data_IF_015655345588
#
_entry.id   IF_015655345588
#
_cell.length_a   1.000
_cell.length_b   1.000
_cell.length_c   1.000
_cell.angle_alpha   90.00
_cell.angle_beta   90.00
_cell.angle_gamma   90.00
#
_symmetry.space_group_name_H-M   'P 1'
#
loop_
_entity.id
_entity.type
_entity.pdbx_description
1 polymer ?
#
# COMPACT_ATOMS: atom_id res chain seq x y z
N UNK A 1 -14.86 7.61 -7.61
CA UNK A 1 -13.61 7.72 -6.90
C UNK A 1 -12.68 7.30 -7.93
N UNK A 2 -11.27 7.97 -8.21
CA UNK A 2 -10.01 7.43 -8.45
C UNK A 2 -9.42 7.59 -7.72
N UNK A 3 -8.78 6.11 -7.01
CA UNK A 3 -7.50 6.14 -6.20
C UNK A 3 -6.38 5.71 -6.54
N UNK A 4 -5.46 6.21 -6.80
CA UNK A 4 -3.76 5.72 -6.77
C UNK A 4 -3.03 5.53 -6.21
N UNK A 5 -2.34 4.43 -5.74
CA UNK A 5 -1.29 4.46 -4.20
C UNK A 5 -0.03 4.31 -5.25
N UNK A 6 1.55 4.73 -4.89
CA UNK A 6 2.31 4.36 -4.96
C UNK A 6 3.46 4.24 -4.26
N UNK A 7 4.50 3.20 -4.09
CA UNK A 7 5.50 2.93 -3.46
C UNK A 7 6.41 2.69 -4.15
N UNK A 8 7.61 3.04 -4.09
CA UNK A 8 8.43 2.59 -4.84
C UNK A 8 10.10 2.99 -4.15
N UNK A 9 10.98 2.16 -3.95
CA UNK A 9 11.99 1.89 -3.15
C UNK A 9 13.00 1.71 -4.05
N UNK A 10 14.25 1.67 -3.15
CA UNK A 10 15.43 0.88 -4.21
C UNK A 10 16.16 -0.16 -3.42
N UNK A 11 15.62 -1.97 -3.24
CA UNK A 11 16.07 -2.58 -1.96
C UNK A 11 17.74 -2.66 -2.07
N UNK A 12 18.49 -2.36 -2.62
CA UNK A 12 19.76 -2.42 -3.05
C UNK A 12 20.33 -1.25 -1.43
N UNK A 13 19.88 -0.44 -1.35
CA UNK A 13 20.24 0.64 -0.40
C UNK A 13 19.32 0.65 0.76
N UNK A 14 18.46 -0.51 0.96
CA UNK A 14 17.82 -0.42 2.48
C UNK A 14 18.41 -0.80 3.46
N UNK A 15 19.71 -1.50 3.63
CA UNK A 15 20.37 -1.96 4.71
C UNK A 15 22.29 -1.84 3.93
N UNK A 16 22.98 -0.76 3.85
CA UNK A 16 23.93 -0.85 3.15
C UNK A 16 25.51 -1.54 4.35
N UNK A 17 24.60 -2.02 4.93
CA UNK A 17 25.91 -3.18 6.06
C UNK A 17 25.68 -4.43 5.82
N UNK A 18 24.23 -4.66 5.01
CA UNK A 18 24.45 -6.32 4.85
C UNK A 18 23.76 -6.39 3.04
N UNK A 19 24.33 -7.90 2.79
CA UNK A 19 23.85 -8.12 1.58
C UNK A 19 22.32 -7.79 1.25
N UNK A 20 21.89 -7.05 0.46
CA UNK A 20 20.17 -6.86 0.18
C UNK A 20 19.83 -8.42 -0.06
N UNK A 21 20.87 -9.55 -0.92
CA UNK A 21 20.57 -10.35 -1.20
C UNK A 21 19.86 -11.64 -0.08
N UNK A 22 20.30 -11.12 0.61
CA UNK A 22 20.12 -12.20 1.79
C UNK A 22 18.11 -11.13 2.99
N UNK A 23 18.31 -10.24 2.70
CA UNK A 23 16.51 -10.33 3.35
C UNK A 23 15.49 -10.64 2.98
N UNK A 24 14.52 -10.75 3.79
CA UNK A 24 13.65 -11.84 3.63
C UNK A 24 12.62 -11.43 2.25
N UNK A 25 12.97 -10.29 2.48
CA UNK A 25 12.20 -9.29 1.11
C UNK A 25 12.77 -9.70 -0.11
N UNK A 26 14.16 -10.28 0.02
CA UNK A 26 14.64 -10.63 -1.73
C UNK A 26 14.85 -11.98 -1.84
N UNK A 27 14.01 -13.27 -0.61
CA UNK A 27 13.86 -14.44 -0.72
C UNK A 27 13.17 -15.08 -0.46
N UNK A 28 12.56 -15.79 -1.33
CA UNK A 28 11.08 -16.06 -1.91
C UNK A 28 10.88 -17.36 -1.08
N UNK A 29 11.83 -18.19 -0.70
CA UNK A 29 11.14 -18.91 0.54
C UNK A 29 10.97 -18.26 1.90
N UNK A 30 11.86 -17.22 2.63
CA UNK A 30 11.23 -16.31 3.30
C UNK A 30 9.80 -15.39 3.16
N UNK A 31 9.45 -15.52 1.68
CA UNK A 31 8.25 -14.87 1.54
C UNK A 31 7.98 -13.82 1.02
N UNK A 32 9.43 -13.41 0.24
CA UNK A 32 9.80 -12.18 -0.45
C UNK A 32 9.16 -11.44 -1.38
N UNK A 33 9.40 -10.73 -1.77
CA UNK A 33 8.31 -9.82 -3.08
C UNK A 33 7.83 -8.73 -2.79
N UNK A 34 7.62 -8.05 -3.68
CA UNK A 34 7.15 -6.49 -3.39
C UNK A 34 5.79 -6.50 -2.62
N UNK A 35 5.24 -7.30 -3.22
CA UNK A 35 3.60 -7.51 -2.93
C UNK A 35 3.39 -7.89 -1.33
N UNK A 36 4.10 -9.28 -0.92
CA UNK A 36 3.98 -9.48 0.41
C UNK A 36 5.07 -8.19 1.78
N UNK A 37 5.86 -7.98 1.05
CA UNK A 37 6.65 -6.82 2.22
C UNK A 37 5.74 -5.63 1.82
N UNK A 38 5.35 -4.74 0.96
CA UNK A 38 4.14 -3.97 1.35
C UNK A 38 2.98 -4.07 1.29
N UNK A 39 2.72 -5.02 2.13
CA UNK A 39 0.87 -5.73 2.03
C UNK A 39 0.23 -4.34 2.70
N UNK A 40 0.72 -3.37 3.69
CA UNK A 40 0.31 -2.60 4.83
C UNK A 40 -0.06 -1.36 3.37
N UNK A 41 -0.02 -1.17 1.97
CA UNK A 41 -0.78 -0.72 1.02
C UNK A 41 -2.27 -0.65 1.19
N UNK A 42 -2.41 -2.46 1.10
CA UNK A 42 -3.33 -3.39 1.25
C UNK A 42 -3.80 -2.63 1.94
N UNK A 43 -3.73 -3.18 3.18
CA UNK A 43 -4.15 -2.75 4.63
C UNK A 43 -4.67 -1.71 4.89
N UNK A 44 -4.26 -0.28 4.39
CA UNK A 44 -4.20 0.89 4.61
C UNK A 44 -5.95 0.40 3.16
N UNK A 45 -5.33 0.65 2.48
CA UNK A 45 -6.88 0.04 1.25
C UNK A 45 -8.11 -0.47 2.03
N UNK A 46 -8.27 -1.60 2.50
CA UNK A 46 -8.99 -2.77 3.17
C UNK A 46 -9.60 -1.37 4.61
N UNK A 47 -8.61 -0.73 5.12
CA UNK A 47 -9.03 0.06 6.05
C UNK A 47 -9.97 1.30 5.93
N UNK A 48 -9.74 2.00 4.68
CA UNK A 48 -10.58 3.38 3.95
C UNK A 48 -11.81 2.99 3.00
N UNK A 49 -11.42 1.69 2.33
CA UNK A 49 -12.11 1.15 1.79
C UNK A 49 -13.44 -0.22 1.62
N UNK A 50 -12.85 -0.92 2.57
CA UNK A 50 -12.98 -2.19 2.50
C UNK A 50 -12.46 -3.22 2.04
N UNK A 51 -13.15 -4.64 1.47
CA UNK A 51 -12.96 -5.34 1.07
C UNK A 51 -13.25 -5.43 -0.80
N UNK A 52 -12.10 -5.31 -1.49
CA UNK A 52 -12.66 -5.06 -2.46
C UNK A 52 -13.37 -6.49 -3.40
N UNK A 53 -14.27 -6.51 -4.56
CA UNK A 53 -14.69 -7.77 -5.71
C UNK A 53 -13.79 -8.54 -6.40
N UNK A 54 -12.50 -7.75 -6.63
CA UNK A 54 -11.94 -8.64 -7.40
C UNK A 54 -10.40 -7.71 -7.33
N UNK A 55 -9.55 -8.59 -7.63
CA UNK A 55 -8.03 -8.39 -8.02
C UNK A 55 -7.57 -8.44 -9.05
N UNK A 56 -6.65 -7.60 -9.80
CA UNK A 56 -5.83 -7.64 -11.28
C UNK A 56 -4.19 -7.76 -11.10
N UNK A 57 -3.90 -8.18 -11.36
CA UNK A 57 -2.20 -7.64 -10.99
C UNK A 57 -1.69 -8.35 -12.13
N UNK A 58 -0.48 -6.85 -12.62
CA UNK A 58 0.35 -7.00 -13.62
C UNK A 58 1.97 -6.93 -13.02
N UNK A 59 2.51 -7.60 -13.21
CA UNK A 59 4.25 -7.82 -12.66
C UNK A 59 5.19 -9.11 -12.44
N UNK A 60 5.90 -8.47 -12.35
CA UNK A 60 6.92 -9.99 -12.29
C UNK A 60 8.58 -9.24 -11.61
N UNK A 61 9.34 -10.27 -12.06
CA UNK A 61 11.25 -9.45 -11.68
C UNK A 61 11.46 -9.11 -13.28
N UNK A 62 11.02 -7.23 -12.81
CA UNK A 62 12.17 -6.77 -13.62
C UNK A 62 12.85 -5.95 -14.43
N UNK A 63 13.51 -5.97 -12.66
CA UNK A 63 14.69 -5.19 -12.52
C UNK A 63 16.20 -6.12 -12.97
N UNK A 64 17.35 -5.51 -12.72
CA UNK A 64 18.54 -6.28 -13.15
C UNK A 64 19.24 -6.32 -11.95
N UNK A 65 18.62 -6.27 -10.74
CA UNK A 65 19.37 -6.65 -9.42
C UNK A 65 19.21 -7.66 -8.82
N UNK A 66 18.79 -8.75 -9.70
CA UNK A 66 18.93 -10.25 -9.21
C UNK A 66 17.75 -10.74 -8.10
N UNK A 67 17.09 -10.57 -8.08
CA UNK A 67 16.38 -11.20 -7.56
C UNK A 67 15.30 -12.50 -8.21
N UNK A 68 14.69 -13.44 -7.23
CA UNK A 68 14.01 -14.73 -7.37
C UNK A 68 12.68 -14.14 -7.37
N UNK A 69 12.44 -12.97 -6.66
CA UNK A 69 10.85 -12.88 -6.58
C UNK A 69 10.27 -11.50 -7.30
N UNK A 70 9.38 -11.29 -7.16
CA UNK A 70 8.39 -10.20 -7.84
C UNK A 70 9.37 -9.03 -7.41
N UNK A 71 9.45 -7.82 -8.53
CA UNK A 71 10.04 -6.40 -7.76
C UNK A 71 9.29 -5.15 -8.52
N UNK A 72 8.34 -5.42 -8.98
CA UNK A 72 7.31 -4.40 -9.60
C UNK A 72 6.17 -5.03 -10.17
N UNK A 73 4.93 -4.48 -9.52
CA UNK A 73 3.83 -4.85 -9.73
C UNK A 73 2.92 -3.29 -9.57
N UNK A 74 1.75 -4.25 -10.31
CA UNK A 74 0.71 -2.85 -10.95
C UNK A 74 -0.67 -3.52 -10.39
N UNK A 75 -1.38 -3.27 -9.52
CA UNK A 75 -2.24 -4.14 -9.01
C UNK A 75 -3.86 -3.44 -9.54
N UNK A 76 -4.73 -3.48 -9.72
CA UNK A 76 -6.08 -2.73 -9.54
C UNK A 76 -7.40 -3.65 -9.05
N UNK A 77 -7.53 -3.08 -7.71
CA UNK A 77 -8.55 -3.28 -7.03
C UNK A 77 -10.19 -2.77 -7.37
N UNK A 78 -10.95 -3.90 -7.27
CA UNK A 78 -12.20 -3.49 -8.36
C UNK A 78 -13.31 -3.20 -6.90
N UNK A 79 -13.94 -2.20 -7.04
CA UNK A 79 -15.01 -2.24 -5.96
C UNK A 79 -16.13 -1.59 -6.85
N UNK A 80 -16.37 -2.65 -7.91
CA UNK A 80 -17.76 -2.35 -8.51
C UNK A 80 -17.89 -1.05 -8.96
N UNK A 81 -17.80 0.48 -8.11
CA UNK A 81 -18.39 1.55 -7.80
C UNK A 81 -16.96 2.45 -8.48
N UNK A 82 -15.57 2.40 -7.83
CA UNK A 82 -14.57 2.71 -8.62
C UNK A 82 -13.55 1.57 -8.07
N UNK A 83 -11.99 2.02 -8.60
CA UNK A 83 -10.83 1.21 -8.46
C UNK A 83 -9.91 1.72 -8.15
N UNK A 84 -9.04 1.08 -7.24
CA UNK A 84 -7.57 1.37 -6.86
C UNK A 84 -6.79 1.02 -7.67
N UNK A 85 -5.97 1.72 -7.78
CA UNK A 85 -4.60 1.34 -8.43
C UNK A 85 -3.68 1.42 -7.36
N UNK A 86 -2.84 0.15 -7.14
CA UNK A 86 -1.66 0.21 -6.20
C UNK A 86 -0.22 -0.33 -7.21
N UNK A 87 0.48 0.78 -7.52
CA UNK A 87 1.79 0.63 -8.18
C UNK A 87 2.96 0.06 -6.99
N UNK A 88 3.92 -0.97 -6.91
CA UNK A 88 4.49 -0.82 -6.02
C UNK A 88 6.31 -1.48 -6.67
N UNK A 89 7.29 -0.97 -6.52
CA UNK A 89 8.67 -1.54 -6.96
C UNK A 89 9.69 -1.19 -5.84
N UNK A 90 10.24 -1.88 -6.57
CA UNK A 90 11.92 -2.29 -5.38
C UNK A 90 13.14 -1.87 -6.34
N UNK A 91 12.66 -1.09 -7.71
CA UNK A 91 13.63 -0.83 -8.26
C UNK A 91 14.14 0.83 -8.65
N UNK A 92 13.24 1.64 -8.04
CA UNK A 92 13.17 2.85 -7.94
C UNK A 92 14.46 3.88 -6.97
N UNK A 93 15.49 4.31 -7.96
CA UNK A 93 16.81 4.86 -7.33
C UNK A 93 16.20 5.76 -5.85
N UNK A 94 14.99 6.81 -6.14
CA UNK A 94 14.71 7.79 -5.12
C UNK A 94 13.04 7.08 -4.92
N UNK A 95 13.34 7.08 -3.65
CA UNK A 95 12.05 6.42 -2.91
C UNK A 95 10.95 7.61 -3.33
N UNK A 96 9.79 6.69 -3.13
CA UNK A 96 8.43 7.21 -3.52
C UNK A 96 7.25 6.95 -2.60
N UNK A 97 6.54 7.59 -2.06
CA UNK A 97 5.23 6.73 -1.34
C UNK A 97 4.32 8.01 -1.57
N UNK A 98 3.34 8.33 -2.42
CA UNK A 98 2.26 8.98 -2.63
C UNK A 98 0.66 8.20 -2.49
N UNK A 99 -0.26 9.26 -1.80
CA UNK A 99 -1.45 8.62 -1.99
C UNK A 99 -2.53 9.68 -3.36
N UNK A 100 -3.16 9.52 -3.87
CA UNK A 100 -4.50 10.45 -4.75
C UNK A 100 -5.28 9.97 -4.55
N UNK A 101 -6.51 10.14 -3.87
CA UNK A 101 -7.85 9.93 -4.15
C UNK A 101 -9.09 11.13 -4.97
N UNK A 102 -9.54 11.04 -5.74
CA UNK A 102 -10.36 11.94 -6.59
C UNK A 102 -11.93 11.56 -6.33
N UNK A 103 -12.69 12.19 -5.81
CA UNK A 103 -13.79 11.94 -5.55
C UNK A 103 -14.92 13.43 -6.14
N UNK A 104 -15.90 13.53 -6.06
CA UNK A 104 -17.03 13.81 -7.01
C UNK A 104 -16.55 15.09 -6.08
N UNK A 105 -16.40 15.90 -5.07
CA UNK A 105 -16.12 17.18 -4.88
C UNK A 105 -15.05 18.03 -4.33
N UNK A 106 -14.38 16.62 -4.22
CA UNK A 106 -13.24 16.95 -3.43
C UNK A 106 -12.05 16.13 -4.27
N UNK A 107 -10.43 16.51 -4.69
CA UNK A 107 -9.42 15.46 -4.51
C UNK A 107 -8.18 15.31 -2.98
N UNK A 108 -8.06 14.75 -3.13
CA UNK A 108 -6.88 14.54 -2.03
C UNK A 108 -5.59 14.36 -2.44
N UNK A 109 -4.34 14.66 -2.37
CA UNK A 109 -2.53 13.99 -2.70
C UNK A 109 -1.88 14.20 -1.08
N UNK A 110 -1.05 13.22 -1.13
CA UNK A 110 -0.09 13.16 -0.07
C UNK A 110 0.90 12.56 -0.55
N UNK A 111 1.85 13.14 -0.13
CA UNK A 111 3.25 12.02 -0.23
C UNK A 111 3.84 12.20 0.87
N UNK A 112 4.93 11.58 0.94
CA UNK A 112 5.71 11.31 2.04
C UNK A 112 6.99 12.09 2.14
N UNK A 113 7.66 12.52 0.85
CA UNK A 113 8.58 13.40 1.02
C UNK A 113 8.47 15.09 1.67
N UNK A 114 7.09 15.49 0.90
CA UNK A 114 6.72 16.64 1.56
C UNK A 114 5.93 16.79 2.71
N UNK A 115 5.28 15.18 3.69
CA UNK A 115 4.51 15.12 4.22
C UNK A 115 3.30 16.39 4.78
N UNK A 116 2.80 16.62 3.34
CA UNK A 116 1.71 17.56 3.63
C UNK A 116 0.63 16.27 2.41
N UNK A 117 -0.82 16.96 3.58
CA UNK A 117 -2.35 16.64 2.74
C UNK A 117 -2.58 17.71 1.82
N UNK A 118 -2.66 17.57 0.77
CA UNK A 118 -3.35 19.15 -0.25
C UNK A 118 -4.54 18.50 -0.55
N UNK A 119 -5.42 19.16 -0.42
CA UNK A 119 -7.20 19.39 -0.51
C UNK A 119 -7.37 20.18 -1.58
N UNK A 120 -7.97 19.77 -2.90
CA UNK A 120 -8.39 20.73 -3.72
C UNK A 120 -10.08 20.65 -3.92
N UNK A 121 -10.74 21.81 -3.43
CA UNK A 121 -12.39 21.69 -3.43
C UNK A 121 -12.95 21.68 -4.64
N UNK A 122 -13.49 20.66 -5.63
CA UNK A 122 -13.45 21.25 -6.66
C UNK A 122 -14.85 22.73 -6.80
N UNK A 123 -15.52 22.19 -6.03
CA UNK A 123 -17.35 23.67 -6.15
C UNK A 123 -16.57 24.70 -5.86
N UNK A 124 -15.54 24.84 -5.08
CA UNK A 124 -15.26 26.38 -4.06
C UNK A 124 -13.61 27.01 -5.42
N UNK A 125 -13.39 25.77 -5.78
CA UNK A 125 -12.19 25.99 -6.56
C UNK A 125 -10.91 26.33 -5.52
N UNK A 126 -10.38 25.87 -4.82
CA UNK A 126 -9.86 26.59 -3.95
C UNK A 126 -8.75 25.58 -3.45
N UNK A 127 -7.74 25.52 -2.95
CA UNK A 127 -6.76 24.34 -2.30
C UNK A 127 -6.33 24.54 -1.03
N UNK A 128 -6.28 23.53 -0.07
CA UNK A 128 -5.88 23.60 0.84
C UNK A 128 -4.96 22.84 1.34
N UNK A 129 -3.78 23.69 2.06
CA UNK A 129 -3.11 22.38 2.57
C UNK A 129 -2.91 22.02 4.50
N UNK A 130 -2.28 20.71 4.66
CA UNK A 130 -2.70 20.61 5.94
C UNK A 130 -1.13 19.97 6.15
N UNK A 131 -0.67 20.41 6.77
CA UNK A 131 0.55 20.03 7.21
C UNK A 131 1.15 20.08 8.90
N UNK A 132 1.93 18.02 9.08
CA UNK A 132 1.50 18.05 10.67
C UNK A 132 3.00 17.74 10.97
N UNK A 133 3.75 18.41 11.57
CA UNK A 133 5.17 17.28 11.86
C UNK A 133 5.29 16.46 12.85
N UNK A 134 4.90 15.35 12.51
CA UNK A 134 4.53 14.00 12.73
C UNK A 134 5.99 12.97 12.98
N UNK A 135 6.15 13.32 14.15
CA UNK A 135 7.52 12.28 13.77
C UNK A 135 7.39 10.68 14.04
N UNK A 136 8.25 10.08 13.26
CA UNK A 136 7.99 8.65 13.64
C UNK A 136 7.75 7.97 15.15
N UNK A 137 8.73 8.32 15.85
CA UNK A 137 8.18 8.22 17.56
C UNK A 137 6.99 8.67 18.07
N UNK A 138 6.38 9.78 17.94
CA UNK A 138 5.05 10.19 17.98
C UNK A 138 3.96 8.46 17.33
N UNK A 139 4.34 8.29 16.01
CA UNK A 139 3.09 7.54 15.82
C UNK A 139 3.31 6.40 16.35
N UNK A 140 4.39 5.52 16.86
CA UNK A 140 4.50 4.55 17.74
C UNK A 140 4.11 5.16 19.04
N UNK A 141 4.55 6.10 19.81
CA UNK A 141 3.84 6.34 21.36
C UNK A 141 2.34 6.66 21.26
N UNK A 142 1.53 6.85 19.93
CA UNK A 142 0.19 6.69 19.94
C UNK A 142 -0.60 5.33 19.45
N UNK A 143 0.20 4.84 19.13
CA UNK A 143 0.23 3.11 18.70
C UNK A 143 0.19 2.09 20.27
N UNK A 144 1.15 2.52 20.55
CA UNK A 144 1.80 1.87 21.96
C UNK A 144 0.49 2.69 23.26
N UNK A 145 -0.37 4.09 23.60
CA UNK A 145 -1.23 4.21 23.99
C UNK A 145 -2.67 3.83 23.45
N UNK A 146 -2.69 3.91 22.29
CA UNK A 146 -3.92 2.89 22.38
C UNK A 146 -4.11 1.90 22.64
N UNK A 147 -3.32 0.80 22.68
CA UNK A 147 -3.40 -0.42 22.98
C UNK A 147 -3.21 -0.71 24.14
N UNK A 148 -2.61 0.03 25.24
CA UNK A 148 -2.67 0.26 26.54
C UNK A 148 -3.91 0.67 27.16
N UNK A 149 -4.33 1.74 26.69
CA UNK A 149 -5.76 2.07 27.24
C UNK A 149 -7.19 2.20 27.19
N UNK A 150 -7.01 0.74 25.75
CA UNK A 150 -8.12 0.04 25.44
C UNK A 150 -9.82 0.64 25.51
N UNK A 151 -9.45 1.86 25.27
CA UNK A 151 -10.20 2.96 25.12
C UNK A 151 -11.03 3.34 23.36
N UNK A 152 -10.98 2.77 23.05
CA UNK A 152 -10.92 3.66 21.73
C UNK A 152 -11.58 2.78 20.69
N UNK A 153 -12.67 2.57 20.17
CA UNK A 153 -13.61 1.94 19.54
C UNK A 153 -13.05 2.37 18.26
N UNK A 154 -12.58 3.32 17.81
CA UNK A 154 -12.00 3.84 16.33
C UNK A 154 -10.67 2.93 15.81
N UNK A 155 -10.23 2.45 16.34
CA UNK A 155 -8.75 1.57 16.36
C UNK A 155 -9.19 -0.15 16.27
N UNK A 156 -10.46 -0.32 16.50
CA UNK A 156 -10.99 -2.00 16.40
C UNK A 156 -10.92 -2.28 14.97
N UNK A 157 -10.67 -1.48 14.03
CA UNK A 157 -10.53 -1.53 12.90
C UNK A 157 -9.12 -2.08 12.32
N UNK A 158 -8.44 -2.23 13.24
CA UNK A 158 -7.08 -3.45 12.97
C UNK A 158 -7.27 -4.45 13.59
N UNK A 159 -8.28 -5.25 13.37
CA UNK A 159 -8.30 -6.82 13.78
C UNK A 159 -7.64 -7.86 12.96
N UNK A 160 -7.54 -8.67 13.77
CA UNK A 160 -7.39 -9.83 12.67
C UNK A 160 -8.11 -10.48 11.41
N UNK A 161 -9.40 -9.99 11.48
CA UNK A 161 -9.98 -10.22 10.18
C UNK A 161 -9.92 -8.79 9.05
N UNK A 162 -9.01 -8.07 9.22
CA UNK A 162 -8.56 -7.18 8.30
C UNK A 162 -7.30 -7.46 7.83
N UNK A 163 -6.14 -7.88 8.70
CA UNK A 163 -5.30 -7.91 8.00
C UNK A 163 -5.50 -9.41 7.27
N UNK A 164 -6.54 -10.47 8.07
CA UNK A 164 -6.58 -11.64 6.81
C UNK A 164 -7.28 -10.94 5.40
N UNK A 165 -7.98 -9.84 5.50
CA UNK A 165 -8.22 -9.65 3.99
C UNK A 165 -7.27 -9.07 3.37
N UNK A 166 -5.94 -8.31 3.78
CA UNK A 166 -4.92 -7.56 3.17
C UNK A 166 -4.08 -8.73 2.87
N UNK A 167 -3.96 -9.99 3.46
CA UNK A 167 -3.15 -11.15 3.01
C UNK A 167 -3.86 -11.74 1.72
N UNK A 168 -5.61 -11.56 1.90
CA UNK A 168 -6.35 -12.44 0.79
C UNK A 168 -6.39 -11.69 -0.19
N UNK A 169 -5.86 -10.39 -0.28
CA UNK A 169 -5.67 -9.70 -1.60
C UNK A 169 -4.65 -9.36 -1.83
N UNK A 170 -3.34 -9.69 -1.03
CA UNK A 170 -2.09 -10.20 -1.71
C UNK A 170 -1.65 -11.57 -2.14
N UNK A 171 -2.52 -12.70 -2.00
CA UNK A 171 -2.54 -13.83 -2.57
C UNK A 171 -3.45 -13.56 -4.25
N UNK A 172 -4.52 -13.18 -4.02
CA UNK A 172 -5.15 -12.65 -5.23
C UNK A 172 -4.80 -12.03 -6.17
N UNK A 173 -3.47 -11.16 -6.08
CA UNK A 173 -2.93 -10.42 -6.56
C UNK A 173 -1.69 -11.22 -7.71
N UNK A 174 -1.20 -12.38 -6.20
CA UNK A 174 -0.17 -13.39 -6.94
C UNK A 174 -0.82 -14.44 -7.80
N UNK A 175 -2.17 -14.76 -7.43
CA UNK A 175 -2.73 -15.54 -8.26
C UNK A 175 -3.27 -14.81 -9.37
N UNK A 176 -3.41 -13.52 -9.76
CA UNK A 176 -4.10 -12.70 -10.89
C UNK A 176 -2.58 -13.04 -11.51
N UNK A 177 -1.54 -12.52 -11.36
CA UNK A 177 -0.25 -12.24 -11.78
C UNK A 177 0.23 -13.83 -12.89
N UNK A 178 -0.14 -14.40 -11.84
CA UNK A 178 0.28 -16.22 -12.32
C UNK A 178 -0.91 -16.71 -13.58
N UNK A 179 -1.94 -16.50 -13.67
CA UNK A 179 -3.21 -17.00 -14.23
C UNK A 179 -3.14 -16.02 -15.53
N UNK A 180 -2.85 -15.14 -15.18
CA UNK A 180 -3.12 -13.37 -15.90
C UNK A 180 -4.50 -13.28 -16.63
N UNK A 181 -5.49 -13.47 -15.31
CA UNK A 181 -6.85 -13.03 -15.18
C UNK A 181 -7.34 -12.21 -14.03
N UNK A 182 -8.13 -11.70 -13.69
CA UNK A 182 -8.98 -11.07 -12.55
C UNK A 182 -9.11 -12.45 -11.17
N UNK A 183 -9.04 -12.32 -10.57
CA UNK A 183 -9.15 -12.71 -9.21
C UNK A 183 -10.13 -12.58 -7.96
N UNK A 184 -11.98 -13.06 -8.01
CA UNK A 184 -12.63 -12.50 -7.23
C UNK A 184 -12.43 -13.47 -5.91
N UNK A 185 -12.49 -12.28 -5.13
CA UNK A 185 -12.66 -12.13 -3.42
C UNK A 185 -14.15 -12.40 -2.67
N UNK A 186 -14.09 -13.96 -2.51
CA UNK A 186 -15.20 -14.35 -2.15
C UNK A 186 -16.16 -13.26 -0.96
N UNK A 187 -17.30 -12.91 -0.51
CA UNK A 187 -17.81 -12.22 0.17
C UNK A 187 -18.04 -13.59 1.20
N UNK A 188 -17.21 -13.28 2.33
CA UNK A 188 -17.53 -14.39 3.60
C UNK A 188 -18.41 -13.76 4.42
#
# INVERSE_FOLDING_TARGET
SNVIINVASYIPNWHPYENYKDLYACVKDLGGGVLLTEIHEFDLCVWYFGQPKSVTCVGGTYSNVGLDVEDTVHVTLDYEKFSIQVNLTFWQKKAERSIFVAGENKSTSWNQEGNNLQIYDHIKETSTIIQEDISADLMFDLQIKNIINNNNPGISKTNILNSHLSLSIVLAAKQSMKENRAVNLDSK
#
